data_IF_959267532077
#
_entry.id   IF_959267532077
#
_cell.length_a   1.000
_cell.length_b   1.000
_cell.length_c   1.000
_cell.angle_alpha   90.00
_cell.angle_beta   90.00
_cell.angle_gamma   90.00
#
_symmetry.space_group_name_H-M   'P 1'
#
loop_
_entity.id
_entity.type
_entity.pdbx_description
1 polymer ?
#
# COMPACT_ATOMS: atom_id res chain seq x y z
N UNK A 1 63.63 51.30 5.84
CA UNK A 1 63.22 50.29 6.45
C UNK A 1 61.81 50.10 6.49
N UNK A 2 61.24 50.94 6.54
CA UNK A 2 59.33 51.49 6.10
C UNK A 2 59.06 50.41 4.97
N UNK A 3 59.88 50.85 3.83
CA UNK A 3 59.29 50.53 2.46
C UNK A 3 59.71 49.15 2.40
N UNK A 4 60.71 48.07 2.96
CA UNK A 4 61.19 46.76 3.35
C UNK A 4 59.88 45.99 3.83
N UNK A 5 59.22 46.73 5.07
CA UNK A 5 58.30 46.25 5.80
C UNK A 5 56.79 46.09 4.94
N UNK A 6 56.50 47.10 4.00
CA UNK A 6 55.64 47.04 3.82
C UNK A 6 55.75 46.08 2.29
N UNK A 7 56.95 45.88 1.80
CA UNK A 7 56.81 45.01 0.92
C UNK A 7 56.70 43.26 0.94
N UNK A 8 57.13 43.54 2.41
CA UNK A 8 56.55 41.73 3.45
C UNK A 8 55.50 41.42 3.47
N UNK A 9 54.70 42.90 4.31
CA UNK A 9 53.47 43.15 4.25
C UNK A 9 52.27 42.29 2.99
N UNK A 10 52.87 43.33 2.08
CA UNK A 10 52.18 42.81 0.94
C UNK A 10 52.13 41.57 0.32
N UNK A 11 53.38 40.98 0.51
CA UNK A 11 53.65 39.39 -0.08
C UNK A 11 52.97 38.71 0.89
N UNK A 12 53.10 39.05 2.18
CA UNK A 12 51.93 37.99 2.92
C UNK A 12 50.50 38.18 2.28
N UNK A 13 50.02 39.32 2.57
CA UNK A 13 48.74 39.47 1.95
C UNK A 13 48.08 38.38 0.95
N UNK A 14 49.58 38.61 0.04
CA UNK A 14 49.30 37.73 -1.17
C UNK A 14 49.09 36.42 -1.32
N UNK A 15 49.64 35.95 -0.44
CA UNK A 15 49.87 34.26 0.23
C UNK A 15 48.30 33.93 0.60
N UNK A 16 47.82 35.22 1.87
CA UNK A 16 46.36 35.13 2.62
C UNK A 16 45.71 34.78 1.26
N UNK A 17 45.01 35.30 0.22
CA UNK A 17 43.96 35.54 -0.92
C UNK A 17 44.18 34.35 -1.43
N UNK A 18 45.57 34.01 -2.01
CA UNK A 18 45.04 33.00 -2.46
C UNK A 18 44.99 31.46 -1.85
N UNK A 19 45.25 31.47 -0.07
CA UNK A 19 44.88 30.74 0.59
C UNK A 19 43.68 30.44 0.48
N UNK A 20 42.68 31.97 0.68
CA UNK A 20 41.07 31.84 0.91
C UNK A 20 40.25 31.38 -0.27
N UNK A 21 40.92 31.80 -1.54
CA UNK A 21 40.40 31.17 -2.80
C UNK A 21 40.42 29.57 -2.86
N UNK A 22 41.36 28.78 -2.61
CA UNK A 22 41.65 27.84 -2.16
C UNK A 22 40.48 26.92 -1.07
N UNK A 23 40.65 27.59 -0.26
CA UNK A 23 39.58 27.11 1.00
C UNK A 23 38.06 27.13 0.44
N UNK A 24 37.80 28.20 -0.59
CA UNK A 24 36.56 28.59 -0.97
C UNK A 24 36.03 27.40 -2.17
N UNK A 25 36.75 27.20 -3.11
CA UNK A 25 37.07 26.10 -3.74
C UNK A 25 36.89 24.65 -3.23
N UNK A 26 37.40 24.85 -2.47
CA UNK A 26 37.46 23.26 -1.56
C UNK A 26 36.22 23.16 -0.44
N UNK A 27 35.31 24.48 0.19
CA UNK A 27 34.10 24.38 0.40
C UNK A 27 33.16 24.17 -0.83
N UNK A 28 33.25 24.50 -1.54
CA UNK A 28 31.80 24.35 -2.61
C UNK A 28 32.11 23.37 -3.40
N UNK A 29 33.52 22.36 -3.26
CA UNK A 29 33.44 20.73 -3.73
C UNK A 29 32.92 19.80 -2.58
N UNK A 30 33.41 20.67 -1.09
CA UNK A 30 32.89 19.66 0.16
C UNK A 30 31.15 19.78 0.08
N UNK A 31 30.43 20.99 -0.53
CA UNK A 31 29.27 21.47 -0.61
C UNK A 31 28.54 20.44 -1.34
N UNK A 32 29.13 20.66 -2.98
CA UNK A 32 29.18 19.25 -4.34
C UNK A 32 29.05 18.28 -3.07
N UNK A 33 30.17 17.86 -2.66
CA UNK A 33 29.92 16.05 -2.28
C UNK A 33 29.28 16.04 -1.04
N UNK A 34 28.61 16.86 -0.22
CA UNK A 34 27.75 16.57 1.01
C UNK A 34 25.93 16.52 0.18
N UNK A 35 25.97 17.08 -0.74
CA UNK A 35 24.73 17.07 -1.55
C UNK A 35 24.66 15.83 -2.36
N UNK A 36 25.76 15.61 -2.69
CA UNK A 36 26.27 13.95 -3.54
C UNK A 36 26.01 12.88 -2.58
N UNK A 37 26.66 13.11 -1.37
CA UNK A 37 26.50 12.25 -0.31
C UNK A 37 25.59 12.10 0.67
N UNK A 38 24.46 12.33 0.01
CA UNK A 38 23.07 11.67 0.56
C UNK A 38 22.95 10.18 0.17
N UNK A 39 24.46 9.15 0.66
CA UNK A 39 24.80 7.74 0.90
C UNK A 39 23.53 6.91 1.12
N UNK A 40 23.24 6.52 0.60
CA UNK A 40 22.02 5.90 0.28
C UNK A 40 22.51 4.18 0.32
N UNK A 41 23.45 3.89 1.24
CA UNK A 41 23.63 2.39 1.52
C UNK A 41 23.03 2.01 2.66
N UNK A 42 22.09 3.08 3.39
CA UNK A 42 21.04 2.37 4.59
C UNK A 42 19.75 2.51 3.85
N UNK A 43 19.66 3.03 3.07
CA UNK A 43 18.20 3.51 2.27
C UNK A 43 17.49 2.17 2.39
N UNK A 44 17.70 1.23 2.11
CA UNK A 44 16.95 0.36 1.79
C UNK A 44 16.02 -0.23 3.14
N UNK A 45 16.50 -0.12 4.53
CA UNK A 45 15.56 -0.36 5.29
C UNK A 45 14.79 0.27 5.18
N UNK A 46 14.92 2.22 5.62
CA UNK A 46 13.99 2.94 5.34
C UNK A 46 12.71 3.14 4.60
N UNK A 47 13.17 2.60 3.59
CA UNK A 47 12.36 2.54 2.00
C UNK A 47 11.51 1.22 2.51
N UNK A 48 11.92 -0.11 2.50
CA UNK A 48 11.04 -1.65 2.88
C UNK A 48 10.45 -0.81 4.45
N UNK A 49 10.87 -0.22 5.05
CA UNK A 49 10.07 0.46 6.56
C UNK A 49 8.58 1.25 6.20
N UNK A 50 9.01 1.77 5.36
CA UNK A 50 8.59 3.21 5.13
C UNK A 50 7.11 2.48 4.08
N UNK A 51 7.27 1.44 3.70
CA UNK A 51 6.75 0.72 2.68
C UNK A 51 5.68 0.03 3.29
N UNK A 52 5.93 -0.71 4.25
CA UNK A 52 5.12 -1.39 4.98
C UNK A 52 4.53 -0.88 6.13
N UNK A 53 5.11 -0.02 6.64
CA UNK A 53 4.25 1.02 7.80
C UNK A 53 3.16 1.40 7.30
N UNK A 54 3.31 2.43 6.16
CA UNK A 54 2.48 2.76 5.22
C UNK A 54 1.02 2.55 4.23
N UNK A 55 1.90 0.95 4.33
CA UNK A 55 1.06 0.18 3.62
C UNK A 55 -0.32 -0.97 4.67
N UNK A 56 0.12 -0.89 5.96
CA UNK A 56 -0.47 -1.23 6.69
C UNK A 56 -1.41 -0.65 7.35
N UNK A 57 -1.11 0.91 7.81
CA UNK A 57 -1.86 1.67 8.06
C UNK A 57 -2.78 1.99 7.22
N UNK A 58 -2.57 2.39 6.00
CA UNK A 58 -3.71 2.90 4.53
C UNK A 58 -4.85 1.54 4.81
N UNK A 59 -4.62 0.09 4.53
CA UNK A 59 -4.81 -0.81 4.83
C UNK A 59 -6.18 -1.32 5.69
N UNK A 60 -5.43 -0.41 6.99
CA UNK A 60 -6.39 -0.51 8.27
C UNK A 60 -7.79 0.32 7.94
N UNK A 61 -7.47 1.68 6.85
CA UNK A 61 -8.51 2.90 7.33
C UNK A 61 -9.33 2.03 5.98
N UNK A 62 -9.19 1.55 5.12
CA UNK A 62 -9.91 1.41 3.56
C UNK A 62 -9.05 0.37 2.87
N UNK A 63 -9.60 0.05 1.56
CA UNK A 63 -9.58 -1.08 0.90
C UNK A 63 -8.89 -0.84 -0.33
N UNK A 64 -9.30 0.77 -0.96
CA UNK A 64 -8.80 1.25 -2.01
C UNK A 64 -8.41 2.77 -1.31
N UNK A 65 -7.68 3.42 -2.20
CA UNK A 65 -6.67 4.83 -1.59
C UNK A 65 -6.77 5.58 -2.86
N UNK A 66 -7.28 6.84 -2.99
CA UNK A 66 -6.11 7.63 -3.86
C UNK A 66 -4.94 7.42 -3.72
N UNK A 67 -4.17 8.01 -4.74
CA UNK A 67 -2.51 8.27 -4.38
C UNK A 67 -2.36 9.73 -4.05
N UNK A 68 -3.58 10.79 -3.50
CA UNK A 68 -3.58 11.70 -2.46
C UNK A 68 -3.03 10.77 -1.11
N UNK A 69 -3.85 10.35 -0.58
CA UNK A 69 -4.20 9.72 0.84
C UNK A 69 -2.74 8.74 0.64
N UNK A 70 -2.46 7.76 -0.41
CA UNK A 70 -1.73 6.80 -0.39
C UNK A 70 0.36 7.86 -0.17
N UNK A 71 0.31 9.03 -0.72
CA UNK A 71 1.25 9.69 -0.16
C UNK A 71 1.32 10.53 1.17
N UNK A 72 0.38 11.19 1.35
CA UNK A 72 0.03 11.73 2.71
C UNK A 72 0.55 10.54 4.01
N UNK A 73 -0.19 9.32 3.52
CA UNK A 73 0.35 8.47 4.98
C UNK A 73 1.82 7.93 4.85
N UNK A 74 2.06 7.86 3.91
CA UNK A 74 3.47 7.24 3.36
C UNK A 74 4.46 8.91 4.20
N UNK A 75 3.78 10.23 3.74
CA UNK A 75 4.83 11.51 4.31
C UNK A 75 4.67 11.40 5.88
N UNK A 76 2.96 11.11 6.61
CA UNK A 76 2.76 10.85 7.92
C UNK A 76 3.79 10.08 8.79
N UNK A 77 3.80 8.98 7.91
CA UNK A 77 4.50 7.27 8.96
C UNK A 77 6.03 8.04 8.37
N UNK A 78 6.63 8.86 7.97
CA UNK A 78 8.32 9.17 7.85
C UNK A 78 8.54 10.07 8.81
N UNK A 79 7.60 11.46 8.73
CA UNK A 79 7.47 12.35 9.87
C UNK A 79 7.29 11.78 11.85
N UNK A 80 6.51 10.70 11.65
CA UNK A 80 5.92 10.11 12.87
C UNK A 80 7.23 8.92 13.37
N UNK A 81 8.02 8.17 12.24
CA UNK A 81 9.25 7.74 12.19
C UNK A 81 10.60 7.67 12.27
N UNK A 82 10.83 8.82 11.61
CA UNK A 82 12.29 8.89 10.56
C UNK A 82 11.92 11.09 11.09
N UNK A 83 11.54 11.43 11.94
CA UNK A 83 11.51 12.59 11.66
C UNK A 83 12.81 13.86 11.38
N UNK A 84 13.95 13.23 12.25
CA UNK A 84 14.98 13.51 11.59
C UNK A 84 15.35 13.60 10.48
N UNK A 85 15.29 12.70 9.52
CA UNK A 85 15.35 12.66 7.97
C UNK A 85 14.82 13.26 7.40
N UNK A 86 13.45 13.21 8.03
CA UNK A 86 12.73 14.32 6.84
C UNK A 86 12.39 15.81 7.29
N UNK A 87 13.13 16.11 8.28
CA UNK A 87 13.24 17.79 8.20
C UNK A 87 14.64 18.07 7.45
N UNK A 88 15.47 17.07 6.92
CA UNK A 88 16.70 16.95 6.12
C UNK A 88 15.83 17.12 4.80
N UNK A 89 14.44 16.68 4.03
CA UNK A 89 14.22 16.66 2.79
C UNK A 89 13.76 18.16 2.66
N UNK A 90 13.85 19.12 1.65
CA UNK A 90 12.60 19.94 1.24
C UNK A 90 11.98 19.39 0.85
N UNK A 91 10.58 19.91 0.49
CA UNK A 91 9.10 20.01 -0.29
C UNK A 91 9.45 19.07 -1.37
N UNK A 92 10.47 19.81 -1.94
CA UNK A 92 11.05 19.33 -3.58
C UNK A 92 11.24 17.71 -3.63
N UNK A 93 12.56 17.78 -2.68
CA UNK A 93 13.45 16.71 -2.53
C UNK A 93 12.32 15.61 -1.62
N UNK A 94 11.43 15.65 -1.35
CA UNK A 94 10.31 14.80 -0.82
C UNK A 94 9.58 14.01 -2.12
N UNK A 95 8.94 15.18 -2.43
CA UNK A 95 8.15 14.60 -3.90
C UNK A 95 8.83 13.74 -4.69
N UNK A 96 10.24 14.64 -5.06
CA UNK A 96 11.34 13.34 -6.34
C UNK A 96 11.89 12.52 -5.49
N UNK A 97 12.08 11.98 -4.46
CA UNK A 97 12.32 10.93 -3.48
C UNK A 97 10.96 10.28 -3.40
N UNK A 98 9.97 10.65 -3.20
CA UNK A 98 8.50 9.89 -3.14
C UNK A 98 8.03 8.79 -4.64
N UNK A 99 8.13 9.74 -5.49
CA UNK A 99 8.06 9.41 -6.86
C UNK A 99 9.06 8.11 -7.40
N UNK A 100 9.94 8.23 -6.84
CA UNK A 100 11.37 7.34 -7.49
C UNK A 100 11.25 6.24 -6.95
N UNK A 101 10.77 6.43 -5.47
CA UNK A 101 11.51 5.54 -4.59
C UNK A 101 10.68 4.64 -3.90
N UNK A 102 8.81 5.18 -3.50
CA UNK A 102 7.99 4.61 -2.59
C UNK A 102 6.75 4.52 -3.00
N UNK A 103 6.39 5.46 -4.20
CA UNK A 103 4.96 5.43 -4.35
C UNK A 103 4.69 3.78 -5.45
N UNK A 104 5.31 3.32 -6.04
CA UNK A 104 5.32 2.45 -6.79
C UNK A 104 5.78 0.74 -5.97
N UNK A 105 6.60 0.49 -5.28
CA UNK A 105 6.41 -0.39 -4.38
C UNK A 105 5.33 -0.29 -3.26
N UNK A 106 5.13 0.87 -2.70
CA UNK A 106 3.81 1.17 -1.78
C UNK A 106 2.93 0.39 -2.25
N UNK A 107 2.40 1.16 -3.66
CA UNK A 107 1.17 0.82 -4.42
C UNK A 107 1.37 -0.98 -4.42
N UNK A 108 2.14 -1.48 -4.95
CA UNK A 108 2.03 -2.93 -5.05
C UNK A 108 1.75 -3.50 -3.69
N UNK A 109 2.41 -2.94 -2.63
CA UNK A 109 2.30 -3.94 -1.15
C UNK A 109 1.30 -3.37 -0.69
N UNK A 110 0.71 -2.66 -1.00
CA UNK A 110 -0.87 -2.47 -0.75
C UNK A 110 -2.18 -3.55 -1.62
N UNK A 111 -1.86 -3.17 -3.09
CA UNK A 111 -1.94 -4.49 -3.55
C UNK A 111 -2.29 -5.92 -3.08
N UNK A 112 -0.82 -6.27 -2.96
CA UNK A 112 -0.56 -7.38 -2.25
C UNK A 112 -1.41 -7.41 -0.72
N UNK A 113 -1.13 -7.02 0.26
CA UNK A 113 -2.26 -7.07 1.09
C UNK A 113 -4.12 -7.10 0.80
N UNK A 114 -4.30 -5.99 -0.12
CA UNK A 114 -5.51 -6.64 -0.42
C UNK A 114 -5.71 -7.85 -1.40
N UNK A 115 -4.76 -8.49 -1.66
CA UNK A 115 -4.64 -10.08 -2.10
C UNK A 115 -5.18 -10.97 -1.46
N UNK A 116 -3.93 -10.67 -0.36
CA UNK A 116 -4.49 -12.02 0.89
C UNK A 116 -5.65 -11.47 1.43
N UNK A 117 -6.12 -10.32 1.81
CA UNK A 117 -7.81 -10.51 2.20
C UNK A 117 -8.49 -11.10 1.37
N UNK A 118 -7.90 -10.88 -0.02
CA UNK A 118 -9.22 -11.47 -0.81
C UNK A 118 -9.55 -13.17 -0.69
N UNK A 119 -8.08 -13.41 -0.17
CA UNK A 119 -7.89 -15.11 -0.18
C UNK A 119 -8.26 -15.74 0.70
N UNK A 120 -8.52 -14.81 2.35
CA UNK A 120 -8.95 -14.92 3.30
C UNK A 120 -10.34 -15.38 3.23
N UNK A 121 -10.77 -14.27 2.62
CA UNK A 121 -12.52 -14.51 2.13
C UNK A 121 -12.30 -15.55 1.62
N UNK A 122 -12.36 -15.85 0.51
CA UNK A 122 -12.11 -17.35 -0.25
C UNK A 122 -12.28 -18.14 0.79
N UNK A 123 -11.03 -18.46 1.32
CA UNK A 123 -10.90 -19.56 1.92
C UNK A 123 -12.26 -19.60 2.98
N UNK A 124 -12.60 -18.60 3.79
CA UNK A 124 -13.59 -18.59 4.70
C UNK A 124 -14.85 -18.60 4.36
N UNK A 125 -14.75 -18.69 3.10
CA UNK A 125 -16.42 -19.00 2.08
C UNK A 125 -16.51 -20.11 1.86
N UNK A 126 -15.51 -20.87 1.80
CA UNK A 126 -16.03 -22.41 0.94
C UNK A 126 -15.46 -23.40 2.53
N UNK A 127 -14.76 -22.39 3.54
CA UNK A 127 -14.93 -23.25 4.80
C UNK A 127 -16.07 -22.81 5.68
N UNK A 128 -17.12 -22.09 5.22
CA UNK A 128 -18.41 -22.07 6.00
C UNK A 128 -19.26 -22.87 5.16
N UNK A 129 -19.06 -22.90 3.89
CA UNK A 129 -20.43 -24.08 3.20
C UNK A 129 -19.90 -24.96 3.30
N UNK A 130 -18.71 -25.58 3.37
CA UNK A 130 -17.98 -27.19 3.56
C UNK A 130 -18.49 -27.59 2.06
N UNK A 131 -19.27 -28.69 2.68
CA UNK A 131 -19.47 -29.97 1.09
C UNK A 131 -20.76 -29.83 0.76
N UNK A 132 -21.33 -28.18 0.77
CA UNK A 132 -22.15 -27.75 -0.01
C UNK A 132 -22.24 -26.83 -1.15
N UNK A 133 -20.90 -26.50 -1.16
CA UNK A 133 -20.33 -26.09 -2.19
C UNK A 133 -19.23 -26.75 -3.29
N UNK A 134 -18.97 -26.93 -4.64
CA UNK A 134 -18.47 -27.70 -5.04
C UNK A 134 -17.46 -27.08 -4.70
N UNK A 135 -15.98 -28.56 -4.88
CA UNK A 135 -14.84 -27.55 -5.20
C UNK A 135 -13.98 -26.94 -6.43
N UNK A 136 -13.07 -25.90 -6.36
CA UNK A 136 -12.84 -25.65 -7.67
C UNK A 136 -11.15 -25.03 -8.04
N UNK A 137 -10.44 -26.20 -8.90
CA UNK A 137 -9.56 -25.85 -8.72
C UNK A 137 -9.22 -24.01 -9.08
N UNK A 138 -7.75 -23.81 -8.43
CA UNK A 138 -7.53 -22.83 -8.75
C UNK A 138 -6.86 -22.42 -10.02
N UNK A 139 -6.65 -23.30 -10.86
CA UNK A 139 -6.18 -23.52 -12.58
C UNK A 139 -7.30 -23.12 -13.02
N UNK A 140 -8.56 -23.48 -12.73
CA UNK A 140 -9.68 -23.51 -13.46
C UNK A 140 -9.51 -22.47 -14.67
N UNK A 141 -10.23 -22.90 -16.04
CA UNK A 141 -10.41 -22.28 -17.01
C UNK A 141 -11.59 -21.48 -17.01
N UNK A 142 -11.90 -20.58 -17.89
CA UNK A 142 -12.94 -19.58 -18.02
C UNK A 142 -14.60 -20.38 -17.75
N UNK A 143 -14.34 -21.02 -18.80
CA UNK A 143 -15.35 -21.87 -18.87
C UNK A 143 -15.97 -23.18 -17.90
N UNK A 144 -15.20 -23.77 -17.01
CA UNK A 144 -15.12 -24.61 -16.22
C UNK A 144 -15.16 -23.56 -14.89
N UNK A 145 -15.01 -22.62 -14.88
CA UNK A 145 -15.34 -21.56 -13.84
C UNK A 145 -16.83 -21.23 -14.51
N UNK A 146 -17.27 -20.85 -15.19
CA UNK A 146 -18.93 -20.62 -15.77
C UNK A 146 -19.71 -21.83 -15.33
N UNK A 147 -19.61 -23.19 -15.87
CA UNK A 147 -20.08 -24.12 -15.36
C UNK A 147 -19.81 -25.20 -14.07
N UNK A 148 -19.11 -24.27 -12.93
CA UNK A 148 -18.53 -24.65 -11.74
C UNK A 148 -19.96 -23.32 -11.16
N UNK A 149 -19.99 -22.44 -11.27
CA UNK A 149 -20.88 -21.00 -10.72
C UNK A 149 -22.37 -21.98 -11.27
N UNK A 150 -22.76 -22.10 -12.54
CA UNK A 150 -23.86 -22.67 -12.60
C UNK A 150 -24.23 -24.19 -12.45
N UNK A 151 -23.66 -25.01 -11.62
CA UNK A 151 -23.82 -25.75 -11.06
C UNK A 151 -24.69 -25.67 -9.65
N UNK A 152 -25.75 -26.90 -9.89
CA UNK A 152 -27.03 -26.63 -9.34
C UNK A 152 -26.50 -26.02 -7.23
N UNK A 153 -25.06 -27.12 -7.50
CA UNK A 153 -24.93 -27.11 -5.41
C UNK A 153 -24.29 -25.34 -5.59
N UNK A 154 -23.14 -25.15 -6.37
CA UNK A 154 -22.86 -23.47 -6.40
C UNK A 154 -23.77 -22.69 -6.48
N UNK A 155 -24.89 -22.67 -7.45
CA UNK A 155 -25.76 -21.51 -7.39
C UNK A 155 -27.00 -21.69 -6.35
N UNK A 156 -27.38 -22.87 -5.52
CA UNK A 156 -27.64 -22.42 -4.39
C UNK A 156 -27.15 -21.74 -3.00
N UNK A 157 -25.38 -22.11 -3.39
CA UNK A 157 -25.13 -21.21 -2.69
C UNK A 157 -25.22 -19.97 -2.85
N UNK A 158 -25.12 -19.50 -3.72
CA UNK A 158 -25.00 -17.89 -3.94
C UNK A 158 -26.73 -17.41 -3.42
N UNK A 159 -27.31 -18.46 -3.81
CA UNK A 159 -29.06 -17.38 -3.50
C UNK A 159 -29.32 -17.82 -2.16
N UNK A 160 -28.35 -18.61 -1.83
CA UNK A 160 -28.71 -18.46 0.15
C UNK A 160 -28.01 -17.59 0.89
N UNK A 161 -26.80 -16.56 0.08
CA UNK A 161 -25.34 -16.33 0.84
C UNK A 161 -26.28 -15.19 1.90
N UNK A 162 -27.14 -14.53 1.09
CA UNK A 162 -27.82 -13.30 2.44
C UNK A 162 -29.61 -14.19 3.14
N UNK A 163 -29.43 -15.48 2.59
CA UNK A 163 -31.07 -15.77 3.57
C UNK A 163 -31.12 -16.24 4.69
N UNK A 164 -32.04 -15.98 5.46
CA UNK A 164 -32.06 -16.45 6.64
C UNK A 164 -32.09 -17.82 7.04
N UNK A 165 -30.94 -18.48 8.19
CA UNK A 165 -31.34 -19.69 8.08
C UNK A 165 -32.17 -20.42 8.93
N UNK A 166 -32.37 -19.74 9.94
CA UNK A 166 -33.66 -19.66 10.91
C UNK A 166 -34.65 -18.75 10.99
N UNK A 167 -36.13 -18.63 10.82
CA UNK A 167 -36.70 -17.89 11.05
C UNK A 167 -36.53 -16.26 11.90
N UNK A 168 -36.56 -15.30 11.23
CA UNK A 168 -36.59 -14.15 12.73
C UNK A 168 -35.17 -14.25 13.15
N UNK A 169 -34.16 -14.93 12.66
CA UNK A 169 -32.65 -14.66 12.53
C UNK A 169 -31.86 -13.68 11.69
N UNK A 170 -30.51 -13.34 12.56
CA UNK A 170 -29.28 -12.19 11.49
C UNK A 170 -28.83 -13.56 10.98
N UNK A 171 -29.02 -15.04 11.32
CA UNK A 171 -28.32 -15.66 10.76
C UNK A 171 -27.90 -16.20 9.77
N UNK A 172 -27.03 -15.74 8.74
CA UNK A 172 -26.59 -15.88 7.07
C UNK A 172 -25.58 -16.56 6.70
N UNK A 173 -25.60 -17.23 5.77
CA UNK A 173 -24.32 -17.38 5.72
C UNK A 173 -22.68 -16.39 5.22
N UNK A 174 -23.26 -15.16 4.80
CA UNK A 174 -22.68 -14.05 4.35
C UNK A 174 -22.20 -13.67 6.22
N UNK A 175 -22.67 -13.47 6.98
CA UNK A 175 -22.89 -13.15 8.65
C UNK A 175 -21.78 -14.41 9.33
N UNK A 176 -22.35 -15.60 8.93
CA UNK A 176 -21.20 -16.50 9.10
C UNK A 176 -19.83 -16.64 8.76
N UNK A 177 -19.33 -15.89 7.14
CA UNK A 177 -18.45 -15.29 6.41
C UNK A 177 -17.79 -14.55 7.30
N UNK A 178 -18.27 -13.33 7.67
CA UNK A 178 -17.60 -12.11 8.86
C UNK A 178 -17.37 -12.57 9.80
N UNK A 179 -18.44 -13.20 10.17
CA UNK A 179 -17.80 -13.49 11.91
C UNK A 179 -16.70 -14.22 11.63
N UNK A 180 -16.38 -15.55 11.00
CA UNK A 180 -15.01 -15.59 10.98
C UNK A 180 -13.67 -15.00 10.64
N UNK A 181 -14.12 -13.92 9.69
CA UNK A 181 -13.05 -13.24 9.36
C UNK A 181 -12.91 -11.84 10.57
N UNK A 182 -13.35 -11.52 11.34
CA UNK A 182 -14.09 -10.45 12.67
C UNK A 182 -14.44 -11.57 13.36
N UNK A 183 -14.31 -11.60 13.84
CA UNK A 183 -14.95 -12.44 15.62
C UNK A 183 -15.56 -11.46 16.34
N UNK A 184 -14.69 -10.06 16.25
CA UNK A 184 -15.23 -9.08 16.92
C UNK A 184 -15.96 -8.16 16.24
N UNK A 185 -16.42 -8.54 15.51
CA UNK A 185 -17.62 -7.79 14.76
C UNK A 185 -17.18 -6.09 14.50
N UNK A 186 -15.86 -5.84 14.63
CA UNK A 186 -15.53 -4.34 14.39
C UNK A 186 -14.93 -4.24 13.17
N UNK A 187 -15.20 -4.69 12.54
CA UNK A 187 -14.34 -4.21 11.11
C UNK A 187 -15.45 -3.27 10.05
N UNK A 188 -14.63 -2.62 9.57
CA UNK A 188 -15.72 -1.31 9.23
C UNK A 188 -16.31 -1.30 7.99
N UNK A 189 -17.61 -0.71 7.74
CA UNK A 189 -18.04 -1.02 6.57
C UNK A 189 -17.85 -1.42 5.17
N UNK A 190 -16.84 -0.56 5.18
CA UNK A 190 -15.74 -1.14 3.63
C UNK A 190 -15.71 -1.98 3.51
N UNK A 191 -15.25 -2.58 4.64
CA UNK A 191 -14.56 -3.78 4.81
C UNK A 191 -15.44 -4.91 4.77
N UNK A 192 -16.38 -4.87 5.46
CA UNK A 192 -17.57 -5.52 4.94
C UNK A 192 -18.54 -5.68 3.65
N UNK A 193 -18.42 -4.46 2.90
CA UNK A 193 -18.75 -4.56 1.69
C UNK A 193 -17.94 -5.53 0.68
N UNK A 194 -16.65 -5.03 0.59
CA UNK A 194 -15.92 -5.69 0.34
C UNK A 194 -15.60 -6.84 0.74
N UNK A 195 -15.82 -7.56 1.35
CA UNK A 195 -15.92 -9.33 1.72
C UNK A 195 -17.63 -9.68 0.90
N UNK A 196 -18.81 -9.35 1.18
CA UNK A 196 -19.67 -9.23 0.53
C UNK A 196 -19.73 -9.16 -1.20
N UNK A 197 -18.64 -7.99 -1.86
CA UNK A 197 -18.52 -7.98 -3.20
C UNK A 197 -17.72 -9.37 -3.34
N UNK A 198 -16.83 -9.86 -2.61
CA UNK A 198 -16.05 -10.83 -3.16
C UNK A 198 -17.47 -11.80 -2.90
N UNK A 199 -17.68 -12.12 -2.28
CA UNK A 199 -18.74 -13.76 -1.98
C UNK A 199 -19.92 -13.55 -3.10
N UNK A 200 -20.08 -12.55 -3.21
CA UNK A 200 -21.04 -12.32 -4.61
C UNK A 200 -20.31 -12.24 -5.50
N UNK A 201 -19.15 -11.95 -5.89
CA UNK A 201 -18.38 -12.13 -7.48
C UNK A 201 -17.97 -13.32 -7.61
N UNK A 202 -17.18 -14.04 -6.36
CA UNK A 202 -17.27 -15.61 -6.51
C UNK A 202 -18.47 -16.30 -6.77
N UNK A 203 -19.27 -16.35 -6.46
CA UNK A 203 -20.51 -17.07 -6.56
C UNK A 203 -21.56 -16.47 -7.75
N UNK A 204 -21.45 -15.52 -7.99
CA UNK A 204 -22.47 -15.56 -9.18
C UNK A 204 -22.25 -16.11 -10.46
N UNK A 205 -23.65 -16.60 -11.14
CA UNK A 205 -23.75 -17.45 -12.40
C UNK A 205 -23.30 -16.69 -13.55
N UNK A 206 -23.78 -15.16 -13.24
CA UNK A 206 -23.50 -14.08 -14.49
C UNK A 206 -22.25 -13.59 -15.02
N UNK A 207 -21.42 -13.98 -13.61
CA UNK A 207 -19.99 -13.45 -14.01
C UNK A 207 -19.43 -14.58 -14.14
N UNK A 208 -18.64 -13.90 -15.37
CA UNK A 208 -18.11 -15.01 -16.54
C UNK A 208 -16.65 -15.79 -16.09
N UNK A 209 -16.02 -14.98 -15.09
CA UNK A 209 -14.15 -14.90 -14.67
C UNK A 209 -15.15 -14.78 -13.01
N UNK A 210 -13.76 -15.57 -12.72
CA UNK A 210 -13.46 -15.58 -10.96
C UNK A 210 -12.38 -14.16 -10.48
N UNK A 211 -11.55 -13.90 -11.61
CA UNK A 211 -10.39 -12.50 -11.68
C UNK A 211 -11.60 -11.82 -11.27
N UNK A 212 -11.14 -11.16 -9.71
CA UNK A 212 -11.72 -9.92 -8.99
C UNK A 212 -11.07 -8.94 -9.40
N UNK A 213 -11.63 -8.15 -10.95
CA UNK A 213 -11.49 -7.22 -11.42
C UNK A 213 -11.52 -5.82 -10.52
N UNK A 214 -10.95 -5.06 -10.04
CA UNK A 214 -10.83 -4.22 -9.16
C UNK A 214 -12.16 -3.43 -9.45
N UNK A 215 -12.32 -2.84 -10.84
CA UNK A 215 -13.79 -1.87 -11.48
C UNK A 215 -15.32 -2.91 -10.77
N UNK A 216 -15.10 -4.15 -11.32
CA UNK A 216 -16.18 -4.98 -10.93
C UNK A 216 -16.52 -5.12 -9.29
N UNK A 217 -15.52 -5.33 -8.48
CA UNK A 217 -15.29 -5.07 -7.39
C UNK A 217 -15.44 -3.73 -6.58
N UNK A 218 -15.33 -2.30 -7.01
CA UNK A 218 -15.48 -1.22 -7.05
C UNK A 218 -16.99 -0.91 -6.63
N UNK A 219 -17.53 -1.91 -8.13
CA UNK A 219 -18.80 -0.94 -8.20
C UNK A 219 -20.23 -1.62 -7.35
N UNK A 220 -19.29 -2.85 -6.99
CA UNK A 220 -19.75 -3.65 -5.69
C UNK A 220 -20.08 -3.34 -4.56
N UNK A 221 -18.73 -2.59 -4.14
CA UNK A 221 -18.76 -2.04 -2.72
C UNK A 221 -19.65 -0.88 -2.63
N UNK A 222 -19.45 0.16 -3.90
CA UNK A 222 -20.32 0.85 -3.81
C UNK A 222 -22.56 0.89 -4.00
N UNK A 223 -22.48 -0.50 -4.12
CA UNK A 223 -24.40 -0.69 -3.74
C UNK A 223 -24.25 -1.63 -2.73
N UNK A 224 -23.34 -1.85 -1.32
CA UNK A 224 -23.41 -2.93 -0.65
C UNK A 224 -22.78 -1.78 0.49
N UNK A 225 -22.42 -0.35 0.03
CA UNK A 225 -21.99 0.72 1.32
C UNK A 225 -23.65 1.25 1.44
#
# INVERSE_FOLDING_TARGET
MEKLYIREILSELKVIKDKVGRIENRLNDLEQKIDNSFDITNDKAFKEDTIKGAAKALIKKAIYHENSQIKSEAEKYVRENYAEYFERFTLKDWNVYYVNNIHGPLLQKIQSLRGTLTNKIKETLFSVYGNLIEPINNKAKPDEVIMWKKSTKTNKCYQKLFKELEEDSDDTYMNRILYKIWPDGKAPPEKIAYAIAICQTMLNPKNKIITMSDHVVKKLIAINL
#
